data_IF_058651445470
#
_entry.id   IF_058651445470
#
_cell.length_a   1.000
_cell.length_b   1.000
_cell.length_c   1.000
_cell.angle_alpha   90.00
_cell.angle_beta   90.00
_cell.angle_gamma   90.00
#
_symmetry.space_group_name_H-M   'P 1'
#
loop_
_entity.id
_entity.type
_entity.pdbx_description
1 polymer ?
#
# COMPACT_ATOMS: atom_id res chain seq x y z
N UNK A 1 1.09 0.45 -16.05
CA UNK A 1 1.44 1.19 -15.09
C UNK A 1 1.95 2.39 -15.49
N UNK A 2 3.35 1.87 -16.42
CA UNK A 2 4.51 2.73 -16.58
C UNK A 2 3.98 3.88 -17.86
N UNK A 3 3.26 3.68 -18.53
CA UNK A 3 2.55 4.36 -19.50
C UNK A 3 1.23 5.51 -18.74
N UNK A 4 0.92 5.30 -17.38
CA UNK A 4 0.23 6.00 -16.93
C UNK A 4 0.80 7.28 -16.17
N UNK A 5 2.36 6.50 -16.16
CA UNK A 5 3.73 7.40 -15.39
C UNK A 5 3.75 8.29 -16.31
N UNK A 6 4.36 7.96 -17.60
CA UNK A 6 4.75 8.99 -18.52
C UNK A 6 3.27 9.98 -19.21
N UNK A 7 1.97 9.44 -19.02
CA UNK A 7 0.98 10.41 -19.59
C UNK A 7 0.78 11.32 -17.96
N UNK A 8 1.15 11.09 -16.99
CA UNK A 8 0.81 11.78 -15.71
C UNK A 8 1.85 12.61 -15.21
N UNK A 9 2.98 12.42 -15.82
CA UNK A 9 4.53 13.15 -16.05
C UNK A 9 4.83 12.72 -14.37
N UNK A 10 4.72 11.29 -14.08
CA UNK A 10 5.00 11.23 -12.64
C UNK A 10 6.69 10.39 -12.55
N UNK A 11 7.28 10.58 -11.92
CA UNK A 11 9.08 10.09 -11.70
C UNK A 11 8.86 8.76 -10.73
N UNK A 12 7.93 8.48 -10.22
CA UNK A 12 8.17 7.29 -8.98
C UNK A 12 6.74 6.35 -9.10
N UNK A 13 7.43 5.31 -9.45
CA UNK A 13 6.08 4.14 -9.73
C UNK A 13 6.43 3.25 -8.71
N UNK A 14 5.14 3.60 -7.71
CA UNK A 14 5.39 2.20 -6.70
C UNK A 14 4.43 1.01 -6.63
N UNK A 15 5.10 -0.28 -6.85
CA UNK A 15 4.53 -1.53 -7.09
C UNK A 15 4.46 -2.35 -5.73
N UNK A 16 2.86 -2.87 -5.10
CA UNK A 16 2.56 -3.27 -3.50
C UNK A 16 1.83 -4.10 -3.68
N UNK A 17 1.34 -4.76 -2.90
CA UNK A 17 -0.07 -6.66 -2.92
C UNK A 17 0.96 -7.77 -3.59
N UNK A 18 0.15 -8.13 -3.36
CA UNK A 18 0.96 -9.96 -3.55
C UNK A 18 1.46 -10.07 -4.58
N UNK A 19 1.13 -9.87 -5.92
CA UNK A 19 1.37 -9.92 -7.08
C UNK A 19 2.64 -9.16 -7.18
N UNK A 20 3.08 -8.40 -6.43
CA UNK A 20 4.55 -7.57 -6.52
C UNK A 20 5.78 -8.52 -6.08
N UNK A 21 5.48 -10.06 -4.88
CA UNK A 21 5.99 -10.60 -4.75
C UNK A 21 6.97 -11.22 -6.03
N UNK A 22 6.35 -11.13 -7.16
CA UNK A 22 6.67 -12.09 -8.45
C UNK A 22 8.20 -11.95 -8.82
N UNK A 23 9.03 -12.58 -8.72
CA UNK A 23 10.31 -12.47 -9.70
C UNK A 23 10.35 -11.60 -11.10
N UNK A 24 9.24 -12.27 -11.54
CA UNK A 24 9.63 -11.45 -13.39
C UNK A 24 8.80 -10.25 -13.35
N UNK A 25 7.63 -10.12 -12.51
CA UNK A 25 6.91 -8.76 -12.54
C UNK A 25 8.13 -7.43 -12.27
N UNK A 26 8.70 -7.65 -11.19
CA UNK A 26 9.92 -7.00 -10.70
C UNK A 26 10.78 -6.74 -11.54
N UNK A 27 11.64 -7.67 -12.25
CA UNK A 27 12.83 -7.20 -13.30
C UNK A 27 12.16 -6.88 -14.71
N UNK A 28 10.97 -6.98 -15.20
CA UNK A 28 10.07 -6.05 -15.87
C UNK A 28 9.56 -4.61 -15.86
N UNK A 29 9.43 -4.47 -14.49
CA UNK A 29 8.89 -3.16 -13.92
C UNK A 29 10.51 -2.74 -14.13
N UNK A 30 11.24 -3.08 -13.02
CA UNK A 30 12.49 -2.42 -13.30
C UNK A 30 13.29 -2.09 -14.63
N UNK A 31 13.13 -2.74 -15.41
CA UNK A 31 13.56 -2.87 -16.78
C UNK A 31 13.09 -1.59 -17.47
N UNK A 32 11.82 -1.36 -17.61
CA UNK A 32 10.91 -0.57 -17.99
C UNK A 32 11.16 1.48 -17.34
N UNK A 33 11.30 0.77 -16.15
CA UNK A 33 11.36 2.08 -15.33
C UNK A 33 12.84 2.80 -15.87
N UNK A 34 13.78 1.77 -15.65
CA UNK A 34 15.20 2.36 -15.78
C UNK A 34 15.20 3.05 -17.25
N UNK A 35 14.50 2.16 -18.15
CA UNK A 35 14.64 3.24 -19.83
C UNK A 35 13.98 4.51 -19.95
N UNK A 36 13.31 4.49 -18.50
CA UNK A 36 12.05 5.63 -19.01
C UNK A 36 12.36 6.69 -17.47
N UNK A 37 13.74 6.76 -17.13
CA UNK A 37 14.27 7.47 -15.46
C UNK A 37 13.05 7.37 -14.89
N UNK A 38 12.31 6.50 -14.42
CA UNK A 38 11.19 6.32 -13.18
C UNK A 38 11.59 5.68 -12.41
N UNK A 39 11.89 6.43 -10.78
CA UNK A 39 11.81 5.54 -9.90
C UNK A 39 10.87 4.42 -9.25
N UNK A 40 11.68 3.23 -9.57
CA UNK A 40 10.80 1.97 -9.26
C UNK A 40 11.28 1.63 -7.38
N UNK A 41 9.54 1.47 -6.82
CA UNK A 41 10.11 0.98 -5.47
C UNK A 41 8.77 0.09 -5.43
N UNK A 42 9.02 -1.00 -4.87
CA UNK A 42 8.85 -2.11 -4.26
C UNK A 42 9.11 -2.41 -3.12
N UNK A 43 8.02 -3.21 -2.38
CA UNK A 43 8.65 -3.91 -0.63
C UNK A 43 9.32 -4.91 -1.19
N UNK A 44 9.69 -5.18 0.01
CA UNK A 44 10.45 -6.33 0.55
C UNK A 44 9.22 -7.48 -0.06
N UNK A 45 9.71 -8.79 0.00
CA UNK A 45 8.35 -9.78 -0.34
C UNK A 45 7.63 -9.84 0.31
N UNK A 46 8.11 -10.39 1.81
CA UNK A 46 7.50 -10.74 2.82
C UNK A 46 6.74 -9.74 3.25
N UNK A 47 6.35 -8.37 3.27
CA UNK A 47 5.55 -7.73 3.40
C UNK A 47 4.49 -6.96 2.08
N UNK A 48 4.66 -7.87 0.86
CA UNK A 48 4.06 -7.62 -0.20
C UNK A 48 2.19 -8.35 -0.08
N UNK A 49 2.65 -9.32 1.32
CA UNK A 49 0.68 -9.90 1.38
C UNK A 49 0.38 -9.95 2.72
N UNK A 50 -0.73 -9.38 2.46
CA UNK A 50 -1.14 -9.58 4.32
C UNK A 50 -0.61 -10.16 5.59
N UNK A 51 -0.24 -9.21 6.67
CA UNK A 51 0.46 -9.65 7.62
C UNK A 51 0.21 -8.67 8.79
N UNK A 52 0.03 -8.97 10.00
CA UNK A 52 0.05 -8.35 11.14
C UNK A 52 0.52 -6.89 11.67
N UNK A 53 1.91 -7.08 11.10
CA UNK A 53 2.42 -5.79 11.01
C UNK A 53 1.97 -4.58 10.52
N UNK A 54 1.76 -4.39 9.11
CA UNK A 54 1.34 -3.89 8.32
C UNK A 54 -0.24 -3.31 9.34
N UNK A 55 -0.83 -4.12 9.99
CA UNK A 55 -2.37 -3.92 10.63
C UNK A 55 -2.27 -3.13 11.62
N UNK A 56 -0.86 -3.78 12.46
CA UNK A 56 -1.02 -2.69 13.61
C UNK A 56 0.04 -1.44 13.55
N UNK A 57 0.34 -1.35 12.53
CA UNK A 57 1.06 0.02 12.06
C UNK A 57 -0.27 1.01 12.40
N UNK A 58 -1.38 0.48 11.26
CA UNK A 58 -2.27 1.47 10.61
C UNK A 58 -3.00 1.31 12.50
N UNK A 59 -3.30 0.21 13.10
CA UNK A 59 -3.83 0.50 14.32
C UNK A 59 -3.04 1.75 15.35
N UNK A 60 -1.99 1.47 15.29
CA UNK A 60 -0.99 2.25 15.98
C UNK A 60 -1.13 3.65 16.04
N UNK A 61 -1.19 4.07 14.38
CA UNK A 61 -1.48 5.41 14.06
C UNK A 61 -3.02 5.64 14.44
N UNK A 62 -4.14 4.83 14.35
CA UNK A 62 -5.16 5.17 14.74
C UNK A 62 -5.47 5.55 16.06
N UNK A 63 -4.87 4.91 16.80
CA UNK A 63 -4.57 4.95 18.48
C UNK A 63 -4.14 6.39 18.97
N UNK A 64 -2.82 6.49 18.19
CA UNK A 64 -2.11 8.16 18.27
C UNK A 64 -3.08 9.10 18.03
N UNK A 65 -3.88 9.06 16.83
CA UNK A 65 -4.89 10.14 16.57
C UNK A 65 -6.15 10.41 17.30
N UNK A 66 -6.38 9.43 17.92
CA UNK A 66 -7.57 9.68 18.81
C UNK A 66 -8.70 8.85 18.61
N UNK A 67 -8.52 7.76 17.39
CA UNK A 67 -9.43 7.15 16.92
C UNK A 67 -10.69 6.09 18.40
N UNK A 68 -11.39 6.17 18.52
CA UNK A 68 -12.36 5.20 19.13
C UNK A 68 -12.29 4.14 19.29
N UNK A 69 -11.94 3.55 20.07
CA UNK A 69 -11.77 1.68 19.85
C UNK A 69 -12.98 1.20 19.61
N UNK A 70 -13.06 0.14 18.93
CA UNK A 70 -14.22 -0.64 18.20
C UNK A 70 -14.59 -1.71 19.59
N UNK A 71 -16.02 -1.61 19.79
CA UNK A 71 -16.56 -2.58 21.06
C UNK A 71 -16.14 -4.10 20.62
N UNK A 72 -15.99 -4.87 21.97
CA UNK A 72 -15.93 -6.15 22.07
C UNK A 72 -16.94 -6.76 21.09
N UNK A 73 -17.56 -6.95 20.77
CA UNK A 73 -18.60 -7.40 20.02
C UNK A 73 -18.59 -7.53 18.62
N UNK A 74 -17.40 -6.12 18.11
CA UNK A 74 -17.07 -6.15 16.42
C UNK A 74 -16.98 -7.45 15.64
N UNK A 75 -17.51 -7.93 14.33
CA UNK A 75 -16.91 -9.33 13.85
C UNK A 75 -16.26 -9.09 12.58
N UNK A 76 -15.07 -9.89 11.87
CA UNK A 76 -14.74 -9.73 10.68
C UNK A 76 -16.14 -9.95 9.92
N UNK A 77 -15.64 -8.49 9.22
CA UNK A 77 -16.80 -8.42 7.83
C UNK A 77 -16.08 -8.59 6.72
N UNK A 78 -15.93 -9.89 5.94
CA UNK A 78 -14.63 -9.77 4.31
C UNK A 78 -15.25 -9.07 3.11
N UNK A 79 -16.98 -8.64 3.06
CA UNK A 79 -17.40 -7.61 2.32
C UNK A 79 -17.27 -6.42 2.70
N UNK A 80 -16.76 -6.05 3.79
CA UNK A 80 -17.00 -4.63 4.17
C UNK A 80 -16.43 -3.81 3.12
N UNK A 81 -17.40 -2.74 2.64
CA UNK A 81 -16.74 -1.42 2.16
C UNK A 81 -15.66 -0.71 2.59
N UNK A 82 -14.65 -0.80 1.44
CA UNK A 82 -13.94 0.20 1.84
C UNK A 82 -14.09 1.45 1.74
N UNK A 83 -14.59 2.38 3.13
CA UNK A 83 -14.69 3.62 3.08
C UNK A 83 -13.12 4.08 3.42
N UNK A 84 -12.83 5.70 2.76
CA UNK A 84 -11.91 6.00 2.85
C UNK A 84 -11.65 6.81 4.51
N UNK A 85 -10.43 5.82 5.15
CA UNK A 85 -10.31 6.22 6.58
C UNK A 85 -9.99 7.11 6.79
N UNK A 86 -10.69 8.12 7.40
CA UNK A 86 -10.39 9.91 7.56
C UNK A 86 -10.01 9.40 8.71
N UNK A 87 -8.99 9.83 8.60
CA UNK A 87 -7.34 9.77 9.84
C UNK A 87 -7.93 11.14 10.59
N UNK A 88 -8.30 11.46 11.68
CA UNK A 88 -8.23 12.99 12.04
C UNK A 88 -6.70 13.15 12.17
N UNK A 89 -7.43 14.51 11.42
CA UNK A 89 -6.12 16.02 11.05
C UNK A 89 -5.35 15.94 12.01
N UNK A 90 -3.85 15.83 12.68
CA UNK A 90 -3.15 15.96 13.76
C UNK A 90 -3.54 17.70 13.66
N UNK A 91 -3.95 18.23 14.43
CA UNK A 91 -3.87 19.51 14.86
C UNK A 91 -2.83 20.36 14.85
#
# INVERSE_FOLDING_TARGET
AVKACQEKKLSTLVIVGGVAANRHLRQKAQERCDKLGIELRVPPPHLCTDNGAMIAAVGDLLVRSGAEPSGLGIAADPSAVLHGAQLPVPA
#
